data_IF_970668207616
#
_entry.id   IF_970668207616
#
_cell.length_a   1.000
_cell.length_b   1.000
_cell.length_c   1.000
_cell.angle_alpha   90.00
_cell.angle_beta   90.00
_cell.angle_gamma   90.00
#
_symmetry.space_group_name_H-M   'P 1'
#
loop_
_entity.id
_entity.type
_entity.pdbx_description
1 polymer ?
#
# COMPACT_ATOMS: atom_id res chain seq x y z
N UNK A 1 10.49 -15.45 12.32
CA UNK A 1 8.84 -15.86 13.06
C UNK A 1 8.06 -16.15 10.98
N UNK A 2 7.82 -17.33 10.51
CA UNK A 2 8.09 -18.39 9.06
C UNK A 2 6.50 -18.25 8.72
N UNK A 3 5.15 -17.36 9.46
CA UNK A 3 4.04 -17.69 9.31
C UNK A 3 3.80 -16.78 7.85
N UNK A 4 2.56 -16.95 6.89
CA UNK A 4 2.23 -16.11 6.03
C UNK A 4 1.80 -15.00 6.40
N UNK A 5 1.93 -14.21 5.70
CA UNK A 5 1.48 -12.59 5.64
C UNK A 5 -0.05 -12.47 6.02
N UNK A 6 -0.66 -13.54 5.33
CA UNK A 6 -2.42 -13.16 5.98
C UNK A 6 -2.01 -13.55 7.80
N UNK A 7 -1.52 -14.45 7.87
CA UNK A 7 -1.51 -15.19 9.28
C UNK A 7 -1.45 -14.01 9.97
N UNK A 8 -0.13 -13.64 10.06
CA UNK A 8 0.12 -12.16 10.71
C UNK A 8 -0.53 -11.22 11.01
N UNK A 9 -0.92 -10.96 9.76
CA UNK A 9 -2.41 -10.03 9.27
C UNK A 9 -3.58 -10.38 10.44
N UNK A 10 -3.92 -11.54 10.42
CA UNK A 10 -5.34 -11.86 10.82
C UNK A 10 -4.61 -11.68 12.46
N UNK A 11 -3.94 -12.17 12.87
CA UNK A 11 -3.45 -12.77 14.33
C UNK A 11 -3.13 -11.12 14.65
N UNK A 12 -2.76 -9.90 13.97
CA UNK A 12 -2.91 -8.73 14.83
C UNK A 12 -4.07 -7.91 14.63
N UNK A 13 -5.02 -8.47 13.29
CA UNK A 13 -6.38 -8.10 13.30
C UNK A 13 -7.63 -8.29 14.66
N UNK A 14 -7.55 -9.56 14.97
CA UNK A 14 -7.85 -10.32 16.22
C UNK A 14 -7.73 -9.55 17.48
N UNK A 15 -5.90 -9.75 18.09
CA UNK A 15 -5.66 -8.62 18.49
C UNK A 15 -6.51 -7.45 18.74
N UNK A 16 -5.98 -6.37 17.60
CA UNK A 16 -7.27 -4.89 17.89
C UNK A 16 -8.49 -5.17 18.13
N UNK A 17 -9.08 -6.39 17.88
CA UNK A 17 -10.34 -6.24 18.25
C UNK A 17 -10.46 -6.52 19.32
N UNK A 18 -9.94 -7.94 20.15
CA UNK A 18 -9.87 -8.18 21.93
C UNK A 18 -9.60 -7.08 22.51
N UNK A 19 -8.25 -6.18 21.90
CA UNK A 19 -7.77 -5.64 23.05
C UNK A 19 -8.44 -3.58 22.91
N UNK A 20 -9.20 -3.47 21.93
CA UNK A 20 -10.00 -2.16 21.88
C UNK A 20 -11.25 -2.77 20.75
N UNK A 21 -12.06 -3.47 21.23
CA UNK A 21 -13.41 -3.33 20.21
C UNK A 21 -14.19 -2.08 19.65
N UNK A 22 -14.16 -1.14 20.53
CA UNK A 22 -15.08 0.22 19.94
C UNK A 22 -14.10 0.85 18.69
N UNK A 23 -12.36 0.73 19.20
CA UNK A 23 -11.87 1.12 17.56
C UNK A 23 -12.46 0.09 16.49
N UNK A 24 -12.05 -1.20 16.36
CA UNK A 24 -12.86 -2.10 15.75
C UNK A 24 -13.90 -2.14 15.44
N UNK A 25 -15.12 -1.47 15.99
CA UNK A 25 -16.18 -1.32 15.36
C UNK A 25 -16.62 -0.21 14.75
N UNK A 26 -15.97 1.10 14.55
CA UNK A 26 -15.54 1.54 13.89
C UNK A 26 -14.84 1.42 12.37
N UNK A 27 -13.71 0.48 12.05
CA UNK A 27 -13.16 0.02 11.44
C UNK A 27 -14.49 -0.86 10.81
N UNK A 28 -15.25 -1.86 11.06
CA UNK A 28 -16.16 -2.54 10.34
C UNK A 28 -17.15 -1.37 10.15
N UNK A 29 -17.60 -0.21 10.81
CA UNK A 29 -18.73 0.42 10.36
C UNK A 29 -17.65 1.17 8.47
N UNK A 30 -16.65 1.81 8.68
CA UNK A 30 -15.76 2.72 7.47
C UNK A 30 -15.89 1.31 6.40
N UNK A 31 -15.13 -0.05 6.94
CA UNK A 31 -15.24 -1.03 5.86
C UNK A 31 -16.88 -1.63 5.30
N UNK A 32 -17.84 -1.46 6.00
CA UNK A 32 -19.09 -1.52 5.27
C UNK A 32 -19.14 -0.52 4.04
N UNK A 33 -19.13 0.69 4.40
CA UNK A 33 -19.33 1.93 3.43
C UNK A 33 -18.42 2.08 2.57
N UNK A 34 -17.39 1.42 2.78
CA UNK A 34 -16.24 1.54 1.81
C UNK A 34 -16.92 0.19 0.44
N UNK A 35 -17.22 -1.06 1.05
CA UNK A 35 -17.80 -2.06 0.18
C UNK A 35 -19.15 -1.84 -0.31
N UNK A 36 -20.10 -0.79 0.60
CA UNK A 36 -21.48 -0.71 -0.44
C UNK A 36 -21.38 0.51 -1.27
N UNK A 37 -20.32 1.06 -0.97
CA UNK A 37 -19.76 2.52 -2.51
C UNK A 37 -19.25 1.94 -3.28
N UNK A 38 -18.46 0.76 -3.67
CA UNK A 38 -17.59 -0.55 -4.53
C UNK A 38 -16.16 0.30 -4.52
N UNK A 39 -15.69 0.89 -3.44
CA UNK A 39 -14.39 1.74 -3.12
C UNK A 39 -12.92 0.89 -3.66
N UNK A 40 -12.78 1.12 -4.65
CA UNK A 40 -11.89 0.55 -5.48
C UNK A 40 -12.00 -0.45 -6.42
N UNK A 41 -13.20 -0.37 -6.85
CA UNK A 41 -13.68 -1.03 -8.32
C UNK A 41 -12.99 -0.24 -9.40
N UNK A 42 -12.98 0.55 -9.62
CA UNK A 42 -12.52 2.09 -10.20
C UNK A 42 -11.40 1.81 -10.52
N UNK A 43 -10.63 1.04 -9.76
CA UNK A 43 -9.10 0.57 -10.02
C UNK A 43 -8.30 -0.29 -11.27
N UNK A 44 -7.27 0.15 -11.99
CA UNK A 44 -7.05 -0.79 -13.29
C UNK A 44 -7.06 -2.31 -13.11
N UNK A 45 -7.77 -3.10 -13.80
CA UNK A 45 -8.03 -4.40 -14.17
C UNK A 45 -6.69 -4.92 -14.99
N UNK A 46 -6.94 -6.41 -15.02
CA UNK A 46 -6.09 -7.41 -15.72
C UNK A 46 -6.36 -6.87 -16.75
N UNK A 47 -4.78 -6.78 -18.11
CA UNK A 47 -5.28 -6.50 -18.53
C UNK A 47 -5.00 -4.81 -19.39
N UNK A 48 -5.82 -4.17 -18.72
CA UNK A 48 -5.56 -2.95 -18.59
C UNK A 48 -4.20 -1.90 -18.68
N UNK A 49 -3.72 -0.67 -18.99
CA UNK A 49 -2.69 -0.40 -18.97
C UNK A 49 -2.49 0.70 -16.95
N UNK A 50 -1.70 0.30 -17.07
CA UNK A 50 -1.24 0.59 -15.50
C UNK A 50 -1.17 2.91 -15.81
N UNK A 51 -1.75 3.32 -15.85
CA UNK A 51 -1.44 5.08 -15.24
C UNK A 51 -0.15 5.22 -14.92
N UNK A 52 0.50 5.88 -15.70
CA UNK A 52 1.65 6.30 -15.42
C UNK A 52 2.16 7.03 -14.26
N UNK A 53 3.40 7.44 -13.58
CA UNK A 53 3.59 8.16 -12.33
C UNK A 53 5.18 8.52 -12.71
N UNK A 54 5.27 9.83 -11.85
CA UNK A 54 6.11 10.12 -11.56
C UNK A 54 6.22 10.71 -9.92
N UNK A 55 6.87 10.50 -9.25
CA UNK A 55 6.89 10.24 -8.23
C UNK A 55 8.50 10.99 -7.34
N UNK A 56 8.39 11.17 -6.39
CA UNK A 56 9.97 11.42 -5.21
C UNK A 56 9.84 10.28 -4.89
N UNK A 57 11.27 9.82 -4.41
CA UNK A 57 11.55 8.95 -3.43
C UNK A 57 11.99 9.48 -2.28
N UNK A 58 12.12 8.22 -0.99
CA UNK A 58 12.56 9.24 0.71
C UNK A 58 14.33 9.74 0.51
N UNK A 59 14.78 10.22 -0.97
CA UNK A 59 15.73 10.93 -1.28
C UNK A 59 15.32 11.93 -1.77
N UNK A 60 14.37 12.54 -2.73
CA UNK A 60 13.50 13.57 -3.85
C UNK A 60 14.16 13.10 -4.75
N UNK A 61 14.68 12.04 -5.28
CA UNK A 61 14.50 11.52 -6.54
C UNK A 61 13.62 11.30 -7.43
N UNK A 62 12.94 11.67 -8.45
CA UNK A 62 11.81 11.58 -9.54
C UNK A 62 12.24 10.12 -10.14
N UNK A 63 11.79 9.23 -9.33
CA UNK A 63 11.15 8.15 -10.02
C UNK A 63 9.80 7.78 -10.77
N UNK A 64 9.82 7.26 -12.07
CA UNK A 64 9.05 6.92 -13.22
C UNK A 64 8.73 5.70 -13.24
N UNK A 65 7.48 5.30 -13.76
CA UNK A 65 7.06 3.79 -14.09
C UNK A 65 7.41 3.42 -15.29
N UNK A 66 7.62 4.55 -16.25
CA UNK A 66 8.39 3.96 -17.74
C UNK A 66 10.06 3.60 -17.23
N UNK A 67 10.37 4.51 -16.57
CA UNK A 67 12.06 3.70 -16.12
C UNK A 67 12.02 2.78 -14.87
N UNK A 68 10.71 2.33 -14.68
CA UNK A 68 10.80 0.92 -13.78
C UNK A 68 10.88 -0.04 -14.76
N UNK A 69 9.96 0.57 -15.51
CA UNK A 69 9.41 -0.88 -16.84
C UNK A 69 10.77 -1.27 -17.78
N UNK A 70 11.74 -0.11 -18.08
CA UNK A 70 12.71 -0.50 -19.02
C UNK A 70 13.43 -1.04 -18.43
N UNK A 71 13.47 -1.41 -16.83
CA UNK A 71 14.49 -3.02 -16.06
C UNK A 71 13.57 -3.75 -15.96
N UNK A 72 12.72 -3.84 -15.79
CA UNK A 72 11.49 -5.27 -15.10
C UNK A 72 10.34 -5.20 -15.53
N UNK A 73 9.92 -6.08 -14.80
CA UNK A 73 8.03 -6.10 -14.58
C UNK A 73 8.59 -5.31 -12.88
N UNK A 74 7.20 -5.13 -13.18
CA UNK A 74 6.66 -4.11 -11.51
C UNK A 74 5.99 -4.35 -10.89
N UNK A 75 6.35 -4.56 -9.67
CA UNK A 75 5.31 -4.47 -8.30
C UNK A 75 4.56 -3.23 -7.79
N UNK A 76 4.16 -2.50 -8.33
CA UNK A 76 3.43 -1.67 -7.30
C UNK A 76 2.39 -1.54 -5.97
N UNK A 77 2.99 -0.97 -4.97
CA UNK A 77 2.27 -1.33 -4.00
C UNK A 77 2.01 0.21 -3.60
N UNK A 78 0.57 -0.38 -2.83
CA UNK A 78 -0.03 1.19 -2.25
C UNK A 78 -0.07 1.02 -0.68
N UNK A 79 0.51 1.58 0.11
CA UNK A 79 0.73 1.86 1.74
C UNK A 79 0.56 3.12 2.32
N UNK A 80 -0.82 2.92 3.62
CA UNK A 80 -0.88 3.88 4.32
C UNK A 80 0.22 5.08 4.98
N UNK A 81 0.99 4.22 5.47
CA UNK A 81 1.89 4.91 6.05
C UNK A 81 3.29 4.09 6.82
N UNK A 82 4.18 4.76 7.07
CA UNK A 82 4.70 4.28 8.10
C UNK A 82 3.94 3.63 9.77
N UNK A 83 3.17 4.54 9.68
CA UNK A 83 2.38 4.43 11.67
C UNK A 83 1.54 3.08 11.49
N UNK A 84 1.16 2.86 10.19
CA UNK A 84 0.37 1.74 9.74
C UNK A 84 0.66 0.14 9.94
N UNK A 85 0.57 -0.65 10.99
CA UNK A 85 1.27 -1.91 10.91
C UNK A 85 0.92 -2.89 10.65
N UNK A 86 -0.23 -3.06 9.85
CA UNK A 86 -0.44 -3.86 8.69
C UNK A 86 0.75 -3.41 7.87
N UNK A 87 0.68 -2.41 7.03
CA UNK A 87 1.89 -1.47 5.83
C UNK A 87 3.22 -1.55 6.54
N UNK A 88 3.57 -2.00 7.65
CA UNK A 88 4.87 -2.57 8.06
C UNK A 88 4.74 -3.97 7.81
N UNK A 89 4.02 -4.09 8.34
CA UNK A 89 4.15 -5.90 8.10
C UNK A 89 4.31 -6.44 6.68
N UNK A 90 3.37 -5.51 5.67
CA UNK A 90 3.24 -5.49 4.04
C UNK A 90 4.79 -5.16 3.74
N UNK A 91 5.41 -4.56 4.07
CA UNK A 91 6.48 -3.72 3.63
C UNK A 91 7.93 -4.94 3.85
N UNK A 92 7.82 -5.02 5.19
CA UNK A 92 8.43 -5.92 5.82
C UNK A 92 8.52 -7.53 4.95
N UNK A 93 7.23 -8.23 4.57
CA UNK A 93 7.08 -9.29 3.69
C UNK A 93 8.00 -9.16 2.69
N UNK A 94 7.43 -8.01 1.58
CA UNK A 94 7.99 -7.47 0.65
C UNK A 94 9.81 -7.41 0.45
N UNK A 95 10.09 -6.93 1.27
CA UNK A 95 11.62 -6.79 1.22
C UNK A 95 12.30 -8.20 1.64
N UNK A 96 11.39 -9.17 2.26
CA UNK A 96 12.33 -10.61 3.01
C UNK A 96 11.83 -11.43 1.10
N UNK A 97 11.27 -11.19 -0.24
CA UNK A 97 11.42 -11.82 -1.19
C UNK A 97 11.60 -10.79 -2.19
N UNK A 98 12.29 -9.94 -2.02
CA UNK A 98 13.15 -8.77 -2.37
C UNK A 98 14.11 -9.30 -3.97
N UNK A 99 14.93 -10.06 -3.63
CA UNK A 99 16.13 -10.97 -4.17
C UNK A 99 15.42 -11.78 -4.98
N UNK A 100 14.28 -12.82 -4.83
CA UNK A 100 13.56 -13.47 -5.26
C UNK A 100 12.82 -12.83 -6.64
N UNK A 101 12.06 -11.88 -6.10
CA UNK A 101 11.24 -10.84 -7.52
C UNK A 101 12.30 -10.67 -8.40
N UNK A 102 13.35 -9.92 -7.67
CA UNK A 102 14.83 -9.41 -8.72
C UNK A 102 15.31 -10.43 -9.69
N UNK A 103 15.53 -11.62 -9.08
CA UNK A 103 16.16 -13.03 -9.93
C UNK A 103 14.84 -13.21 -10.85
N UNK A 104 13.52 -13.40 -10.53
CA UNK A 104 12.19 -13.48 -11.53
C UNK A 104 12.38 -12.29 -12.73
N UNK A 105 13.43 -11.42 -12.51
CA UNK A 105 12.82 -10.06 -13.55
C UNK A 105 11.74 -9.21 -13.17
N UNK A 106 11.82 -9.13 -11.96
CA UNK A 106 10.81 -8.38 -11.49
C UNK A 106 10.93 -7.40 -10.66
N UNK A 107 10.85 -5.98 -9.95
CA UNK A 107 11.37 -5.04 -8.79
C UNK A 107 10.05 -4.86 -8.50
N UNK A 108 10.11 -3.28 -6.96
CA UNK A 108 9.59 -3.71 -6.00
C UNK A 108 9.06 -2.10 -6.47
N UNK A 109 8.31 -1.25 -6.09
CA UNK A 109 8.32 0.20 -5.78
C UNK A 109 6.89 0.54 -4.60
N UNK A 110 7.18 0.95 -3.78
CA UNK A 110 5.70 1.27 -2.82
C UNK A 110 5.96 2.72 -3.00
N UNK A 111 4.27 3.09 -2.87
CA UNK A 111 3.72 4.24 -2.93
C UNK A 111 3.02 4.46 -1.33
N UNK A 112 3.36 5.70 -0.86
CA UNK A 112 2.37 6.16 0.18
C UNK A 112 2.16 7.41 0.67
N UNK A 113 1.29 8.18 0.87
CA UNK A 113 0.66 9.61 0.97
C UNK A 113 1.88 9.98 1.64
N UNK A 114 2.77 9.76 2.80
CA UNK A 114 3.57 10.23 3.36
C UNK A 114 4.80 10.86 3.16
N UNK A 115 5.35 11.88 3.60
CA UNK A 115 6.67 12.79 3.57
C UNK A 115 7.67 11.83 3.42
N UNK A 116 9.04 12.27 2.53
CA UNK A 116 10.26 11.73 2.74
C UNK A 116 11.02 10.75 3.97
N UNK A 117 10.47 12.31 4.88
CA UNK A 117 10.87 11.86 5.76
C UNK A 117 10.51 10.28 6.65
N UNK A 118 9.18 10.00 6.65
CA UNK A 118 8.46 9.46 7.05
C UNK A 118 8.66 7.79 6.39
N UNK A 119 9.09 7.72 4.46
CA UNK A 119 9.26 6.71 3.55
C UNK A 119 10.54 6.34 4.61
N UNK A 120 11.10 7.14 4.80
CA UNK A 120 12.63 6.83 4.80
C UNK A 120 12.44 5.92 5.91
N UNK A 121 11.86 6.36 7.06
CA UNK A 121 11.68 5.28 8.14
C UNK A 121 10.93 3.38 8.27
N UNK A 122 9.83 4.22 7.07
CA UNK A 122 9.20 2.94 6.47
C UNK A 122 10.41 2.03 5.18
N UNK A 123 11.04 2.55 4.89
CA UNK A 123 12.50 1.93 4.25
C UNK A 123 13.35 1.29 5.34
N UNK A 124 13.45 1.61 6.22
CA UNK A 124 14.84 1.67 7.39
C UNK A 124 14.37 0.09 8.20
N UNK A 125 12.65 0.41 8.56
CA UNK A 125 12.53 -0.57 9.77
C UNK A 125 12.16 -1.94 9.13
N UNK A 126 12.02 -2.05 7.40
CA UNK A 126 11.79 -2.98 6.84
C UNK A 126 12.81 -3.02 5.93
N UNK A 127 13.74 -2.58 5.98
CA UNK A 127 15.53 -3.00 5.32
C UNK A 127 15.08 -3.48 3.92
N UNK A 128 14.13 -2.33 3.15
CA UNK A 128 13.91 -2.62 1.94
C UNK A 128 14.77 -1.79 1.40
N UNK A 129 15.24 -2.64 -0.30
CA UNK A 129 16.04 -2.06 -1.12
C UNK A 129 15.46 -1.16 -1.86
N UNK A 130 14.59 -1.26 -2.42
CA UNK A 130 13.44 -0.66 -3.67
C UNK A 130 12.78 0.59 -2.91
N UNK A 131 12.63 1.49 -4.05
CA UNK A 131 12.25 2.69 -3.63
C UNK A 131 10.89 3.12 -2.93
N UNK A 132 10.70 4.11 -1.91
CA UNK A 132 9.48 4.29 -1.46
C UNK A 132 9.10 5.53 -1.58
N UNK A 133 7.99 5.58 -2.74
CA UNK A 133 7.81 7.64 -3.37
C UNK A 133 6.61 7.99 -2.71
N UNK A 134 6.48 8.94 -2.55
CA UNK A 134 5.74 9.79 -1.91
C UNK A 134 4.51 10.67 -2.56
N UNK A 135 3.27 10.23 -2.71
CA UNK A 135 2.44 10.36 -3.56
C UNK A 135 1.26 11.27 -2.87
N UNK A 136 2.27 12.69 -3.09
CA UNK A 136 1.72 14.14 -2.28
C UNK A 136 0.32 14.01 -2.75
N UNK A 137 -0.64 14.55 -1.28
CA UNK A 137 -1.86 14.67 -1.39
C UNK A 137 -3.04 13.56 -2.00
N UNK A 138 -2.46 12.11 -2.58
CA UNK A 138 -2.56 11.39 -2.92
C UNK A 138 -3.32 11.51 -3.87
N UNK A 139 -2.97 12.18 -4.87
CA UNK A 139 -2.63 12.34 -5.98
C UNK A 139 -3.22 11.24 -7.64
N UNK A 140 -1.93 10.28 -7.08
CA UNK A 140 -1.59 9.26 -7.76
C UNK A 140 -3.08 8.27 -7.58
N UNK A 141 -2.89 8.08 -6.32
CA UNK A 141 -4.08 7.26 -5.46
C UNK A 141 -5.54 7.67 -5.89
N UNK A 142 -5.84 9.05 -6.42
CA UNK A 142 -6.95 9.73 -6.95
C UNK A 142 -7.20 9.20 -8.18
N UNK A 143 -6.15 9.27 -9.01
CA UNK A 143 -6.20 8.78 -10.12
C UNK A 143 -6.75 7.54 -10.32
N UNK A 144 -6.29 6.34 -9.56
CA UNK A 144 -6.50 5.55 -9.82
C UNK A 144 -7.49 5.00 -8.92
N UNK A 145 -8.75 5.84 -8.48
CA UNK A 145 -9.72 5.93 -7.82
C UNK A 145 -9.50 4.87 -6.35
N UNK A 146 -8.17 4.78 -6.17
CA UNK A 146 -7.89 4.06 -4.57
C UNK A 146 -8.02 5.20 -3.74
N UNK A 147 -7.99 6.58 -3.54
CA UNK A 147 -8.02 7.54 -2.21
C UNK A 147 -9.58 7.36 -1.79
N UNK A 148 -9.01 7.48 -0.25
CA UNK A 148 -10.57 7.06 0.39
C UNK A 148 -10.67 8.28 1.74
N UNK A 149 -11.32 8.98 1.52
CA UNK A 149 -11.42 10.14 2.66
C UNK A 149 -12.09 9.58 3.95
N UNK A 150 -11.04 9.88 5.22
CA UNK A 150 -11.67 9.26 6.27
C UNK A 150 -12.30 10.37 7.10
N UNK A 151 -13.46 9.54 7.71
CA UNK A 151 -14.68 10.42 8.32
C UNK A 151 -14.27 10.83 9.89
N UNK A 152 -14.41 11.84 10.37
CA UNK A 152 -14.55 12.26 11.51
C UNK A 152 -14.56 11.70 12.81
N UNK A 153 -15.67 10.63 12.36
CA UNK A 153 -15.37 9.71 13.21
C UNK A 153 -14.45 8.24 13.81
N UNK A 154 -13.95 7.99 12.44
CA UNK A 154 -12.44 7.71 12.41
C UNK A 154 -11.42 8.39 12.22
N UNK A 155 -11.27 9.70 12.09
CA UNK A 155 -10.46 10.82 12.75
C UNK A 155 -10.12 10.40 13.71
N UNK A 156 -10.91 10.93 14.58
CA UNK A 156 -10.89 11.37 16.29
C UNK A 156 -10.32 9.65 17.02
N UNK A 157 -10.45 8.52 16.10
CA UNK A 157 -10.38 7.18 16.75
C UNK A 157 -9.08 7.20 16.34
N UNK A 158 -8.63 7.60 15.39
CA UNK A 158 -6.79 7.36 14.93
C UNK A 158 -6.33 8.28 15.72
N UNK A 159 -6.88 9.90 16.32
CA UNK A 159 -6.11 10.66 16.97
C UNK A 159 -5.77 10.52 18.18
N UNK A 160 -6.83 9.72 18.44
CA UNK A 160 -7.16 9.17 20.08
C UNK A 160 -5.88 7.91 20.27
N UNK A 161 -5.61 7.39 19.00
CA UNK A 161 -4.77 6.02 19.39
C UNK A 161 -3.38 6.43 19.11
N UNK A 162 -3.27 8.44 18.92
CA UNK A 162 -1.61 8.18 18.71
C UNK A 162 -1.34 8.63 17.09
N UNK A 163 -2.65 8.30 16.50
CA UNK A 163 -1.72 8.51 14.81
C UNK A 163 -2.36 9.82 14.05
N UNK A 164 -1.57 10.90 14.04
CA UNK A 164 -2.28 12.07 13.35
C UNK A 164 -1.67 12.12 12.30
N UNK A 165 -2.43 11.56 11.14
CA UNK A 165 -1.67 11.43 9.70
C UNK A 165 -1.58 12.90 8.91
N UNK A 166 -1.86 13.75 9.52
CA UNK A 166 -1.87 15.08 9.07
C UNK A 166 -0.29 16.04 8.96
N UNK A 167 -0.13 15.30 9.99
CA UNK A 167 1.58 15.38 10.62
C UNK A 167 2.13 14.33 9.47
N UNK A 168 2.26 13.39 9.00
CA UNK A 168 3.21 12.53 8.53
C UNK A 168 2.76 12.85 6.98
N UNK A 169 1.44 13.43 6.40
CA UNK A 169 1.51 13.49 5.03
C UNK A 169 1.65 14.93 4.74
N UNK A 170 2.10 15.92 5.48
CA UNK A 170 2.05 17.15 5.68
C UNK A 170 0.61 18.50 5.00
N UNK A 171 -0.26 17.48 4.55
CA UNK A 171 -1.58 18.21 4.77
C UNK A 171 -2.48 18.22 5.49
N UNK A 172 -3.86 18.99 5.43
CA UNK A 172 -5.20 18.54 6.14
C UNK A 172 -6.93 17.79 5.67
N UNK A 173 -5.86 17.01 4.35
CA UNK A 173 -6.74 16.71 3.81
C UNK A 173 -7.34 14.91 4.31
N UNK A 174 -6.81 14.43 5.40
CA UNK A 174 -7.16 13.22 5.94
C UNK A 174 -7.57 12.16 5.06
N UNK A 175 -6.87 11.83 3.52
CA UNK A 175 -7.00 10.93 3.01
C UNK A 175 -6.31 9.79 3.28
N UNK A 176 -6.55 8.58 2.82
CA UNK A 176 -5.81 7.41 2.53
C UNK A 176 -5.68 6.38 1.20
N UNK A 177 -5.33 5.56 0.69
CA UNK A 177 -5.21 4.87 -0.37
C UNK A 177 -5.82 3.61 0.74
N UNK A 178 -6.47 2.97 -0.45
CA UNK A 178 -6.82 1.77 -0.44
C UNK A 178 -5.66 0.71 -0.73
N UNK A 179 -4.94 0.06 0.00
CA UNK A 179 -3.90 -0.88 0.27
C UNK A 179 -4.23 -1.56 -1.17
N UNK A 180 -3.00 -1.69 -2.00
CA UNK A 180 -3.52 -2.29 -3.60
C UNK A 180 -1.92 -2.96 -3.90
N UNK A 181 -2.10 -3.91 -4.31
CA UNK A 181 -1.11 -4.19 -5.22
C UNK A 181 -1.12 -4.56 -6.56
N UNK A 182 -0.12 -4.36 -7.38
CA UNK A 182 -0.47 -4.63 -8.96
C UNK A 182 1.00 -4.87 -9.58
N UNK A 183 0.98 -6.15 -10.35
CA UNK A 183 2.23 -6.59 -11.31
C UNK A 183 1.92 -6.05 -12.27
N UNK A 184 2.82 -5.31 -12.40
CA UNK A 184 2.78 -4.58 -14.02
C UNK A 184 3.88 -5.26 -14.82
N UNK A 185 3.30 -5.52 -16.45
CA UNK A 185 4.10 -6.48 -17.06
C UNK A 185 5.27 -5.07 -18.18
N UNK A 186 6.49 -5.23 -18.45
CA UNK A 186 6.82 -4.63 -19.25
C UNK A 186 6.21 -4.11 -20.27
N UNK A 187 4.99 -4.35 -21.17
CA UNK A 187 4.33 -3.85 -21.95
C UNK A 187 3.11 -3.06 -21.28
N UNK A 188 3.50 -2.56 -20.15
CA UNK A 188 3.15 -1.49 -19.09
C UNK A 188 1.06 -1.74 -19.17
N UNK A 189 1.14 -2.81 -19.08
CA UNK A 189 -0.24 -3.32 -18.37
C UNK A 189 -0.03 -4.35 -16.99
N UNK A 190 -1.26 -4.45 -16.85
CA UNK A 190 -1.60 -5.16 -15.18
C UNK A 190 -1.67 -6.48 -15.33
N UNK A 191 -0.76 -7.32 -14.86
CA UNK A 191 -0.82 -9.16 -14.87
C UNK A 191 -1.12 -9.69 -13.81
N UNK A 192 -1.38 -8.96 -12.77
CA UNK A 192 -2.24 -9.39 -11.66
C UNK A 192 -2.36 -8.09 -10.78
N UNK A 193 -3.49 -8.32 -9.90
CA UNK A 193 -4.14 -6.87 -8.80
C UNK A 193 -4.59 -8.03 -7.48
N UNK A 194 -4.80 -6.82 -6.69
CA UNK A 194 -5.25 -6.59 -5.23
C UNK A 194 -5.68 -5.76 -5.25
N UNK A 195 -6.74 -5.14 -4.74
CA UNK A 195 -7.68 -4.45 -4.25
C UNK A 195 -8.41 -4.68 -3.20
N UNK A 196 -8.54 -4.49 -2.03
CA UNK A 196 -9.31 -4.59 -0.76
C UNK A 196 -9.43 -3.31 -0.34
N UNK A 197 -10.37 -2.60 0.48
CA UNK A 197 -10.68 -1.85 1.13
C UNK A 197 -10.69 -1.84 2.72
N UNK A 198 -10.37 -3.65 3.07
CA UNK A 198 -10.08 -3.78 4.29
C UNK A 198 -8.63 -3.98 4.01
N UNK A 199 -8.25 -2.59 4.68
CA UNK A 199 -6.71 -2.58 4.68
C UNK A 199 -5.85 -3.52 5.48
N UNK A 200 -6.24 -4.50 6.25
CA UNK A 200 -5.93 -5.73 7.08
C UNK A 200 -5.60 -6.69 6.19
N UNK A 201 -5.99 -6.79 4.81
CA UNK A 201 -5.77 -8.02 3.54
C UNK A 201 -4.95 -7.41 2.78
N UNK A 202 -3.96 -8.50 1.89
CA UNK A 202 -3.06 -8.40 1.15
C UNK A 202 -3.09 -9.25 0.51
N UNK A 203 -2.44 -8.76 -0.76
CA UNK A 203 -2.20 -10.19 -2.00
C UNK A 203 -1.40 -11.35 -0.98
N UNK A 204 -1.34 -11.91 -1.24
CA UNK A 204 -0.23 -13.60 -0.88
C UNK A 204 0.82 -12.65 -1.83
N UNK A 205 2.46 -13.20 -0.57
CA UNK A 205 3.57 -13.01 -1.12
C UNK A 205 3.78 -13.96 -2.52
N UNK A 206 2.93 -15.27 -2.04
CA UNK A 206 3.12 -16.51 -3.17
C UNK A 206 2.77 -16.05 -4.71
N UNK A 207 1.02 -15.36 -4.44
CA UNK A 207 0.30 -14.87 -5.47
C UNK A 207 1.10 -13.91 -6.34
N UNK A 208 1.81 -13.04 -5.59
CA UNK A 208 2.94 -11.97 -6.22
C UNK A 208 3.97 -12.35 -6.51
N UNK A 209 4.91 -13.36 -6.46
CA UNK A 209 5.74 -14.14 -7.05
C UNK A 209 5.25 -14.76 -8.42
N UNK A 210 4.34 -15.55 -8.04
CA UNK A 210 3.73 -16.21 -9.35
C UNK A 210 3.47 -15.74 -11.18
N UNK A 211 2.80 -14.24 -10.16
CA UNK A 211 2.51 -13.25 -11.44
C UNK A 211 3.43 -12.55 -12.08
N UNK A 212 4.85 -12.38 -11.21
CA UNK A 212 5.80 -12.05 -11.64
C UNK A 212 6.66 -13.08 -12.65
N UNK A 213 6.63 -14.30 -12.29
CA UNK A 213 7.16 -15.81 -12.71
C UNK A 213 6.71 -15.94 -14.39
N UNK A 214 5.39 -15.36 -14.29
CA UNK A 214 4.13 -15.98 -15.55
C UNK A 214 4.73 -15.20 -16.36
#
# INVERSE_FOLDING_TARGET
MDAPLSERLSTFADDVRRLSPPFADIVDRMLKRLYDSGAGDGAPNIGEPMPNFVLPDETGHLVSLEELLQKGQVVVSFNRGHWCPYCRLNADAMAHVEKKVKDAGGQFVLITPETAKFNKTLKQDARALFPILTDLDSGYALELQLAIQINDEKRIAMTAAGWDISKYQDNENWTLPIPATFVVGKDGRVKARFVDPDYRKRMQISDLIAAVES
#
